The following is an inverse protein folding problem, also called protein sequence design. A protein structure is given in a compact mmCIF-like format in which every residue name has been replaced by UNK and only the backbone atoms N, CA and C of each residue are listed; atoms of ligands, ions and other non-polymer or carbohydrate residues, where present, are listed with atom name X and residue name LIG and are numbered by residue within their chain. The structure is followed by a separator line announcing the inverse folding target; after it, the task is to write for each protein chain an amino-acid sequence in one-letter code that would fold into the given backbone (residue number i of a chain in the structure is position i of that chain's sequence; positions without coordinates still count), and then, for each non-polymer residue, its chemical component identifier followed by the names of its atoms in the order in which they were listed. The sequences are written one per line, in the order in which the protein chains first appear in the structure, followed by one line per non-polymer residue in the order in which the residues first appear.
data_IF_881525985165
#
_entry.id   IF_881525985165
#
_cell.length_a   1.000
_cell.length_b   1.000
_cell.length_c   1.000
_cell.angle_alpha   90.00
_cell.angle_beta   90.00
_cell.angle_gamma   90.00
#
_symmetry.space_group_name_H-M   'P 1'
#
loop_
_entity.id
_entity.type
_entity.pdbx_description
1 polymer ?
#
# COMPACT_ATOMS: atom_id res chain seq x y z
N UNK A 1 -13.30 4.50 -0.31
CA UNK A 1 -12.95 5.41 -1.63
C UNK A 1 -12.77 6.88 -0.52
N UNK A 2 -11.76 7.40 -0.70
CA UNK A 2 -11.19 8.55 -0.52
C UNK A 2 -11.35 9.04 -1.44
N UNK A 3 -11.66 10.65 -1.67
CA UNK A 3 -11.80 11.61 -2.89
C UNK A 3 -10.95 12.99 -2.20
N UNK A 4 -10.23 13.38 -3.14
CA UNK A 4 -9.15 14.48 -3.23
C UNK A 4 -9.24 15.50 -4.28
N UNK A 5 -10.05 16.72 -4.18
CA UNK A 5 -9.81 17.79 -5.23
C UNK A 5 -8.66 18.65 -5.11
N UNK A 6 -8.09 18.72 -6.05
CA UNK A 6 -6.37 19.51 -5.91
C UNK A 6 -6.44 21.23 -7.11
N UNK A 7 -7.97 21.26 -7.24
CA UNK A 7 -8.01 22.61 -7.93
C UNK A 7 -8.97 23.32 -7.17
N UNK A 8 -9.08 24.84 -7.35
CA UNK A 8 -10.04 25.95 -6.77
C UNK A 8 -11.36 26.26 -7.85
N UNK A 9 -11.65 25.39 -8.58
CA UNK A 9 -12.52 25.69 -9.46
C UNK A 9 -13.12 24.62 -10.42
N UNK A 10 -14.79 24.42 -10.10
CA UNK A 10 -15.63 23.69 -10.61
C UNK A 10 -15.22 22.79 -11.76
N UNK A 11 -14.28 23.07 -12.83
CA UNK A 11 -13.68 21.76 -13.53
C UNK A 11 -12.69 21.25 -13.36
N UNK A 12 -12.17 21.47 -12.16
CA UNK A 12 -11.43 20.85 -11.78
C UNK A 12 -11.44 19.24 -11.46
N UNK A 13 -10.28 18.29 -12.07
CA UNK A 13 -10.32 17.23 -12.02
C UNK A 13 -10.52 16.69 -10.39
N UNK A 14 -11.27 15.41 -10.16
CA UNK A 14 -10.95 15.03 -8.85
C UNK A 14 -10.37 13.56 -8.62
N UNK A 15 -9.95 13.70 -7.84
CA UNK A 15 -8.83 12.27 -7.73
C UNK A 15 -9.60 11.55 -6.41
N UNK A 16 -9.61 10.08 -7.09
CA UNK A 16 -10.57 8.67 -6.48
C UNK A 16 -9.05 7.90 -5.81
N UNK A 17 -9.19 7.36 -4.68
CA UNK A 17 -8.44 6.07 -3.93
C UNK A 17 -9.36 5.44 -3.14
N UNK A 18 -9.05 4.19 -4.07
CA UNK A 18 -10.29 2.77 -3.34
C UNK A 18 -9.29 2.05 -3.07
N UNK A 19 -9.87 1.00 -2.62
CA UNK A 19 -8.96 -0.29 -2.36
C UNK A 19 -7.59 -1.18 -2.78
N UNK A 20 -7.91 -0.80 -4.07
CA UNK A 20 -7.26 -1.27 -5.22
C UNK A 20 -6.54 -0.24 -6.26
N UNK A 21 -6.79 0.87 -6.20
CA UNK A 21 -6.58 1.59 -7.67
C UNK A 21 -6.81 2.87 -6.85
N UNK A 22 -5.97 3.80 -7.85
CA UNK A 22 -5.88 5.60 -7.82
C UNK A 22 -6.80 5.85 -9.58
N UNK A 23 -7.47 6.92 -9.19
CA UNK A 23 -8.15 7.40 -10.59
C UNK A 23 -8.34 8.62 -10.35
N UNK A 24 -8.61 9.14 -11.94
CA UNK A 24 -8.35 10.67 -12.16
C UNK A 24 -10.02 10.98 -12.92
N UNK A 25 -11.05 11.70 -12.52
CA UNK A 25 -12.37 11.52 -13.07
C UNK A 25 -12.77 13.27 -12.66
N UNK A 26 -13.93 13.68 -13.35
CA UNK A 26 -14.20 14.86 -13.49
C UNK A 26 -15.41 14.88 -12.11
N UNK A 27 -16.05 15.99 -11.58
CA UNK A 27 -16.69 16.42 -10.59
C UNK A 27 -18.67 15.44 -10.57
N UNK A 28 -18.81 15.51 -12.01
CA UNK A 28 -20.18 15.27 -13.16
C UNK A 28 -19.80 13.66 -12.63
N UNK A 29 -19.01 13.17 -12.78
CA UNK A 29 -18.86 11.07 -12.61
C UNK A 29 -19.05 10.54 -11.53
N UNK A 30 -18.69 11.65 -10.17
CA UNK A 30 -18.73 10.81 -8.93
C UNK A 30 -20.19 11.36 -8.27
N UNK A 31 -20.65 10.14 -7.62
CA UNK A 31 -21.65 10.68 -6.58
C UNK A 31 -20.94 10.04 -5.40
N UNK A 32 -21.02 11.27 -4.66
CA UNK A 32 -20.44 11.53 -3.04
C UNK A 32 -22.24 11.01 -2.19
N UNK A 33 -21.90 10.23 -1.17
CA UNK A 33 -23.02 9.94 -0.48
C UNK A 33 -23.28 11.18 0.27
N UNK A 34 -24.25 11.31 0.99
CA UNK A 34 -25.26 12.60 1.64
C UNK A 34 -24.67 12.42 3.17
N UNK A 35 -24.27 11.53 3.65
CA UNK A 35 -23.85 10.88 4.77
C UNK A 35 -22.20 10.37 4.49
N UNK A 36 -21.63 10.70 5.52
CA UNK A 36 -19.95 10.09 5.03
C UNK A 36 -19.96 9.02 5.84
N UNK A 37 -18.76 8.27 4.32
CA UNK A 37 -18.56 6.75 4.85
C UNK A 37 -17.71 6.73 5.88
N UNK A 38 -17.81 5.97 6.88
CA UNK A 38 -16.72 6.09 7.57
C UNK A 38 -14.99 5.84 6.65
N UNK A 39 -14.03 6.23 7.71
CA UNK A 39 -12.52 6.24 7.46
C UNK A 39 -12.16 4.83 6.84
N UNK A 40 -11.16 5.09 5.46
CA UNK A 40 -11.25 3.36 4.96
C UNK A 40 -9.42 3.87 4.94
N UNK A 41 -8.84 2.47 4.84
CA UNK A 41 -7.73 2.01 4.74
C UNK A 41 -7.68 1.35 3.43
N UNK A 42 -7.03 1.75 2.34
CA UNK A 42 -7.12 0.89 0.99
C UNK A 42 -6.43 -0.68 1.31
N UNK A 43 -6.99 -1.53 1.06
CA UNK A 43 -6.72 -3.37 1.45
C UNK A 43 -4.91 -3.36 0.43
N UNK A 44 -4.60 -2.65 -0.09
CA UNK A 44 -2.92 -3.08 -0.84
C UNK A 44 -2.37 -2.10 -0.04
N UNK A 45 -2.64 -1.37 1.35
CA UNK A 45 -1.70 -1.34 1.66
C UNK A 45 -1.26 -1.68 3.21
N UNK A 46 -2.22 -3.13 3.39
CA UNK A 46 -1.95 -3.96 4.34
C UNK A 46 -2.32 -5.82 3.94
N UNK A 47 -3.24 -5.83 3.53
CA UNK A 47 -3.33 -7.31 3.15
C UNK A 47 -2.05 -7.95 2.56
N UNK A 48 -1.79 -9.44 2.41
CA UNK A 48 -0.61 -9.78 2.07
C UNK A 48 -0.72 -10.45 0.60
N UNK A 49 0.34 -10.00 -0.37
CA UNK A 49 -0.14 -10.64 -1.40
C UNK A 49 0.30 -12.05 -1.57
N UNK A 50 1.59 -12.17 -0.70
CA UNK A 50 2.48 -13.39 -1.05
C UNK A 50 3.56 -13.41 0.45
N UNK A 51 4.87 -13.77 0.19
CA UNK A 51 5.61 -14.22 1.03
C UNK A 51 7.03 -14.64 0.18
N UNK A 52 8.09 -13.88 0.56
CA UNK A 52 9.14 -14.31 0.42
C UNK A 52 10.13 -15.06 1.49
N UNK A 53 10.46 -16.09 0.69
CA UNK A 53 11.65 -16.65 1.39
C UNK A 53 13.39 -16.76 1.61
N UNK A 54 13.20 -16.12 2.92
CA UNK A 54 14.49 -16.04 2.80
C UNK A 54 16.30 -16.96 2.79
N UNK A 55 16.94 -16.88 2.44
CA UNK A 55 18.12 -17.93 2.79
C UNK A 55 18.11 -18.35 4.20
N UNK A 56 17.68 -18.05 5.14
CA UNK A 56 17.58 -18.15 6.71
C UNK A 56 16.50 -19.41 6.99
N UNK A 57 15.56 -19.28 5.68
CA UNK A 57 14.08 -19.99 5.74
C UNK A 57 12.88 -18.92 6.54
N UNK A 58 13.27 -18.09 6.93
CA UNK A 58 12.39 -16.87 7.80
C UNK A 58 11.98 -16.08 6.25
N UNK A 59 10.54 -15.68 6.63
CA UNK A 59 9.80 -15.54 5.62
C UNK A 59 9.20 -13.99 5.63
N UNK A 60 8.96 -13.05 4.68
CA UNK A 60 9.20 -11.64 4.09
C UNK A 60 7.49 -11.48 3.60
N UNK A 61 6.15 -11.34 4.37
CA UNK A 61 5.20 -11.19 3.48
C UNK A 61 5.36 -9.61 3.26
N UNK A 62 4.64 -9.81 1.80
CA UNK A 62 5.08 -8.21 0.35
C UNK A 62 3.50 -7.82 0.06
N UNK A 63 3.15 -6.82 0.13
CA UNK A 63 2.06 -6.29 -0.73
C UNK A 63 1.97 -6.59 -1.97
N UNK A 64 0.31 -6.63 -2.23
CA UNK A 64 0.87 -6.64 -4.26
C UNK A 64 1.37 -6.06 -5.09
N UNK A 65 1.85 -4.03 -4.86
CA UNK A 65 3.10 -3.59 -4.79
C UNK A 65 4.26 -4.02 -4.54
N UNK A 66 4.51 -5.27 -4.13
CA UNK A 66 6.06 -5.78 -4.20
C UNK A 66 6.62 -5.52 -2.53
N UNK A 67 5.69 -4.28 -1.88
CA UNK A 67 6.52 -4.09 -0.88
C UNK A 67 5.79 -4.80 0.62
N UNK A 68 7.78 -4.84 1.03
CA UNK A 68 7.77 -5.57 2.24
C UNK A 68 6.79 -5.05 3.52
N UNK A 69 6.34 -5.77 4.28
CA UNK A 69 5.04 -5.65 5.21
C UNK A 69 5.70 -6.06 6.56
N UNK A 70 5.90 -7.22 6.82
CA UNK A 70 6.36 -8.01 8.06
C UNK A 70 7.22 -8.98 7.68
N UNK A 71 8.20 -9.33 8.88
CA UNK A 71 9.24 -10.77 8.55
C UNK A 71 8.51 -11.58 9.61
N UNK A 72 8.48 -12.66 9.56
CA UNK A 72 8.13 -13.84 10.46
C UNK A 72 9.48 -14.83 10.26
N UNK A 73 9.50 -15.32 12.02
CA UNK A 73 10.29 -16.19 12.05
C UNK A 73 9.69 -17.32 13.03
N UNK A 74 10.69 -18.50 13.47
CA UNK A 74 9.75 -18.84 13.86
C UNK A 74 9.59 -19.06 15.09
N UNK A 75 8.89 -19.23 15.79
CA UNK A 75 8.78 -18.67 17.17
C UNK A 75 8.55 -17.35 17.81
N UNK A 76 8.94 -16.40 16.95
CA UNK A 76 9.02 -14.77 17.23
C UNK A 76 7.68 -14.23 16.74
N UNK A 77 7.23 -13.06 17.29
CA UNK A 77 6.14 -12.29 16.87
C UNK A 77 6.54 -11.40 15.51
N UNK A 78 5.88 -11.27 14.89
CA UNK A 78 5.80 -10.67 13.78
C UNK A 78 6.62 -9.50 13.32
N UNK A 79 7.44 -9.43 12.96
CA UNK A 79 8.87 -7.88 13.18
C UNK A 79 8.32 -6.93 11.76
N UNK A 80 7.60 -5.69 12.25
CA UNK A 80 7.46 -4.70 10.90
C UNK A 80 8.86 -4.65 10.01
N UNK A 81 8.34 -4.55 8.71
CA UNK A 81 9.77 -4.41 7.95
C UNK A 81 9.42 -3.22 7.29
N UNK A 82 10.29 -1.76 7.54
CA UNK A 82 10.52 -0.86 6.62
C UNK A 82 9.79 -1.13 4.66
N UNK A 83 8.71 -0.78 4.19
CA UNK A 83 8.55 -0.81 2.91
C UNK A 83 9.47 -0.30 1.69
N UNK A 84 10.41 0.55 2.23
CA UNK A 84 11.53 0.50 0.34
C UNK A 84 12.38 -0.17 1.03
N UNK A 85 12.64 -1.54 2.02
CA UNK A 85 13.66 -2.34 1.96
C UNK A 85 13.53 -3.55 0.76
N UNK A 86 15.06 -3.59 0.69
CA UNK A 86 15.31 -4.76 -0.54
C UNK A 86 15.35 -6.06 0.22
N UNK A 87 14.79 -6.83 0.21
CA UNK A 87 14.77 -8.31 0.49
C UNK A 87 15.44 -9.04 -0.39
N UNK A 88 16.15 -9.68 -0.11
CA UNK A 88 17.21 -11.07 -0.98
C UNK A 88 16.07 -12.20 -0.10
N UNK A 89 15.88 -12.91 -1.26
CA UNK A 89 14.92 -13.90 -1.17
C UNK A 89 15.49 -15.07 -2.14
N UNK A 90 15.35 -16.22 -2.07
CA UNK A 90 15.18 -17.56 -2.64
C UNK A 90 14.36 -18.10 -3.33
N UNK A 91 12.87 -17.41 -2.90
CA UNK A 91 12.16 -18.28 -3.27
C UNK A 91 10.47 -17.04 -2.96
N UNK A 92 9.54 -17.66 -3.54
CA UNK A 92 8.22 -16.15 -3.67
C UNK A 92 7.14 -17.45 -3.83
N UNK A 93 6.10 -16.99 -2.88
CA UNK A 93 4.94 -17.58 -2.97
C UNK A 93 4.07 -16.85 -2.97
N UNK A 94 2.41 -16.68 -4.14
CA UNK A 94 1.74 -15.98 -3.39
C UNK A 94 0.28 -16.66 -3.02
N UNK A 95 -0.69 -15.94 -2.41
CA UNK A 95 -1.76 -16.42 -1.86
C UNK A 95 -2.61 -16.16 -2.50
N UNK A 96 -3.02 -15.24 -2.90
CA UNK A 96 -3.95 -15.04 -4.41
C UNK A 96 -3.52 -14.13 -5.75
N UNK A 97 -4.73 -14.18 -6.76
CA UNK A 97 -4.17 -13.37 -7.71
C UNK A 97 -4.89 -12.43 -7.90
N UNK A 98 -4.85 -11.79 -9.44
CA UNK A 98 -5.80 -10.58 -9.39
C UNK A 98 -7.52 -11.30 -9.65
N UNK A 99 -7.34 -12.26 -10.46
CA UNK A 99 -8.72 -12.51 -10.49
C UNK A 99 -9.41 -13.24 -8.83
N UNK A 100 -8.41 -13.39 -8.26
CA UNK A 100 -8.71 -13.68 -6.78
C UNK A 100 -8.39 -12.62 -5.56
N UNK A 101 -8.59 -11.54 -6.38
CA UNK A 101 -8.35 -10.97 -5.08
C UNK A 101 -8.98 -10.00 -3.98
N UNK A 102 -8.91 -9.63 -2.55
CA UNK A 102 -9.82 -9.69 -1.31
C UNK A 102 -10.55 -8.61 -1.81
N UNK A 103 -10.18 -7.36 -2.39
CA UNK A 103 -10.67 -5.95 -2.45
C UNK A 103 -12.11 -6.28 -3.55
N UNK A 104 -12.40 -7.10 -3.95
CA UNK A 104 -12.75 -7.91 -4.97
C UNK A 104 -14.43 -8.63 -4.00
N UNK A 105 -14.11 -8.86 -3.63
CA UNK A 105 -14.91 -10.19 -2.35
C UNK A 105 -14.87 -10.20 -1.36
N UNK A 106 -16.28 -9.85 -0.38
CA UNK A 106 -15.82 -9.75 1.00
C UNK A 106 -15.77 -11.49 1.63
N UNK A 107 -15.80 -12.33 1.21
CA UNK A 107 -15.55 -13.83 1.78
C UNK A 107 -13.87 -13.44 1.79
N UNK A 108 -13.14 -13.15 0.64
CA UNK A 108 -12.04 -13.08 0.33
C UNK A 108 -10.77 -12.17 1.16
N UNK A 109 -11.31 -11.10 1.76
CA UNK A 109 -11.54 -10.06 2.59
C UNK A 109 -11.19 -10.37 3.87
N UNK A 110 -12.36 -11.87 4.69
CA UNK A 110 -12.47 -12.41 5.83
C UNK A 110 -11.19 -13.44 5.51
N UNK A 111 -11.28 -14.15 4.71
CA UNK A 111 -10.15 -15.46 4.35
C UNK A 111 -8.41 -14.61 4.66
N UNK A 112 -8.41 -13.51 4.31
CA UNK A 112 -6.89 -12.98 4.44
C UNK A 112 -6.60 -12.38 5.77
N UNK A 113 -8.11 -11.61 6.35
CA UNK A 113 -8.15 -11.23 7.86
C UNK A 113 -7.70 -12.07 8.76
N UNK A 114 -7.90 -13.46 8.39
CA UNK A 114 -7.71 -14.63 8.77
C UNK A 114 -6.78 -15.06 8.88
N UNK A 115 -5.48 -14.93 7.94
CA UNK A 115 -4.18 -15.04 7.51
C UNK A 115 -3.41 -14.68 8.16
N UNK A 116 -3.67 -13.15 8.38
CA UNK A 116 -2.73 -11.79 8.95
C UNK A 116 -2.92 -12.69 10.80
N UNK A 117 -4.34 -13.04 11.23
CA UNK A 117 -4.44 -13.54 12.85
C UNK A 117 -3.56 -14.39 12.78
N UNK A 118 -3.60 -15.87 11.75
CA UNK A 118 -3.22 -17.03 11.79
C UNK A 118 -1.24 -16.81 11.97
N UNK A 119 -0.96 -15.39 11.65
CA UNK A 119 0.34 -15.48 11.82
C UNK A 119 0.69 -14.16 12.94
N UNK A 120 -0.23 -14.25 13.84
CA UNK A 120 -0.11 -13.32 15.04
C UNK A 120 0.17 -11.85 14.51
N UNK A 121 -0.45 -11.38 13.67
CA UNK A 121 -0.65 -9.68 13.01
C UNK A 121 -1.59 -9.06 13.28
N UNK A 122 -1.73 -8.35 14.44
CA UNK A 122 -2.59 -7.80 14.86
C UNK A 122 -2.79 -6.05 14.62
N UNK A 123 -1.79 -5.57 13.75
CA UNK A 123 -1.74 -4.43 13.96
C UNK A 123 -1.31 -4.13 12.01
N UNK A 124 -1.36 -2.70 12.12
CA UNK A 124 -0.62 -2.31 10.68
C UNK A 124 0.58 -2.68 10.17
N UNK A 125 0.97 -2.25 8.71
CA UNK A 125 2.29 -2.29 8.55
C UNK A 125 2.77 -1.00 8.26
N UNK A 126 4.26 -0.92 8.51
CA UNK A 126 5.03 0.73 7.76
C UNK A 126 4.40 0.99 6.76
N UNK A 127 3.84 0.18 5.40
CA UNK A 127 3.25 0.65 4.51
C UNK A 127 2.27 1.71 4.03
N UNK A 128 1.35 1.38 5.39
CA UNK A 128 0.27 2.51 5.82
C UNK A 128 0.17 3.91 5.87
N UNK A 129 2.58 3.89 5.84
CA UNK A 129 2.54 5.79 6.36
C UNK A 129 2.73 6.38 4.81
N UNK A 130 2.14 5.48 3.68
CA UNK A 130 2.93 6.15 2.50
C UNK A 130 0.97 6.71 1.96
N UNK A 131 -0.20 6.58 2.78
CA UNK A 131 -1.48 7.08 2.70
C UNK A 131 -1.37 8.55 2.50
N UNK A 132 -0.79 9.28 3.40
CA UNK A 132 -0.75 10.89 3.33
C UNK A 132 0.08 11.30 2.06
N UNK A 133 1.03 10.25 1.51
CA UNK A 133 1.37 10.54 0.12
C UNK A 133 0.89 10.13 -0.96
N UNK A 134 0.11 9.15 -0.94
CA UNK A 134 -1.11 9.15 -1.67
C UNK A 134 -1.96 10.11 -2.60
N UNK A 135 -2.16 10.97 -1.11
CA UNK A 135 -3.45 11.72 -1.26
C UNK A 135 -2.44 13.43 -1.10
N UNK A 136 -1.33 13.39 -1.03
CA UNK A 136 -1.04 14.91 -0.97
C UNK A 136 -0.37 14.99 -1.96
N UNK A 137 0.44 14.46 -2.87
CA UNK A 137 0.90 14.74 -4.08
C UNK A 137 0.35 15.62 -4.93
N UNK A 138 0.03 16.82 -4.89
CA UNK A 138 -0.14 18.02 -5.77
C UNK A 138 0.05 17.95 -7.24
N UNK A 139 -1.37 17.17 -8.08
CA UNK A 139 -1.19 17.16 -9.42
C UNK A 139 -1.34 15.74 -9.66
N UNK A 140 -1.06 14.87 -9.00
CA UNK A 140 -1.21 13.25 -9.49
C UNK A 140 -1.02 12.28 -7.98
N UNK A 141 -2.34 11.61 -7.68
CA UNK A 141 -2.71 10.63 -7.20
C UNK A 141 -1.88 9.62 -7.52
N UNK A 142 -0.70 8.62 -6.92
CA UNK A 142 0.22 7.57 -7.34
C UNK A 142 -0.70 6.59 -6.24
N UNK A 143 -0.14 4.92 -7.10
CA UNK A 143 -0.41 3.72 -6.21
C UNK A 143 0.50 3.97 -5.09
N UNK A 144 0.77 3.01 -4.37
CA UNK A 144 1.89 2.42 -3.84
C UNK A 144 3.57 2.49 -4.45
N UNK A 145 3.23 1.63 -5.40
CA UNK A 145 4.68 1.08 -6.29
C UNK A 145 5.41 2.40 -6.30
N UNK A 146 4.73 3.52 -6.64
CA UNK A 146 5.30 4.88 -7.58
C UNK A 146 5.71 5.45 -6.29
N UNK A 147 5.07 5.58 -5.48
CA UNK A 147 5.67 6.36 -4.32
C UNK A 147 7.07 5.66 -3.60
N UNK A 148 6.79 4.24 -3.64
CA UNK A 148 7.76 4.01 -3.16
C UNK A 148 9.03 3.91 -4.15
N UNK A 149 9.33 3.50 -5.57
CA UNK A 149 9.96 3.92 -6.52
C UNK A 149 11.26 5.23 -6.27
N UNK A 150 9.72 6.68 -5.81
CA UNK A 150 10.12 7.43 -6.23
C UNK A 150 11.12 7.91 -4.24
N UNK A 151 10.73 7.38 -3.77
CA UNK A 151 11.45 7.37 -2.24
C UNK A 151 12.48 6.79 -1.97
N UNK A 152 12.75 5.31 -2.81
CA UNK A 152 14.01 4.76 -2.81
C UNK A 152 15.00 5.34 -3.94
N UNK A 153 14.69 6.26 -4.76
CA UNK A 153 15.23 6.68 -5.74
C UNK A 153 16.02 8.41 -4.76
N UNK A 154 14.84 9.01 -3.97
CA UNK A 154 15.51 9.95 -2.88
C UNK A 154 16.48 9.78 -2.44
N UNK A 155 16.70 8.23 -1.43
CA UNK A 155 17.53 8.08 -0.53
C UNK A 155 19.06 7.55 -1.16
N UNK A 156 18.99 6.74 -2.71
CA UNK A 156 19.97 6.78 -3.46
C UNK A 156 20.75 8.06 -3.82
N UNK A 157 19.63 9.27 -4.06
CA UNK A 157 20.70 10.11 -4.33
C UNK A 157 20.93 11.06 -3.81
N UNK A 158 20.73 11.00 -2.44
CA UNK A 158 21.20 11.66 -0.86
C UNK A 158 21.06 12.99 -1.00
N UNK A 159 21.19 13.84 -0.19
CA UNK A 159 20.85 15.17 0.33
C UNK A 159 21.19 16.59 -0.71
N UNK A 160 20.47 17.13 -1.44
CA UNK A 160 21.07 17.99 -2.33
C UNK A 160 22.11 18.50 -1.69
N UNK A 161 23.66 18.51 -2.47
CA UNK A 161 24.47 19.40 -1.87
C UNK A 161 24.57 20.82 -1.52
N UNK A 162 24.44 21.67 -0.34
CA UNK A 162 24.45 22.83 -0.50
C UNK A 162 25.15 23.53 -1.35
N UNK A 163 24.67 24.59 -1.86
CA UNK A 163 25.04 25.41 -2.94
C UNK A 163 26.20 26.17 -2.10
N UNK A 164 27.46 25.81 -2.26
CA UNK A 164 28.32 26.99 -1.93
C UNK A 164 28.24 28.03 -2.44
N UNK A 165 28.03 29.37 -2.07
CA UNK A 165 27.63 30.91 -2.40
C UNK A 165 29.14 31.31 -2.72
#
# INVERSE_FOLDING_TARGET
MLTADFGRGRDSPVQIITDNRCGICTREEISIPRDPLPPFLPHRLYFVYGAWTEPDGSKVLFSRDYAPLWRLRDGQRPQQVPSTDWIKHQDETWFWEDATAPWEDRHRQAEEEARLRSFGITGLPLLIDLLPLMVTSVGNVRMPAGVLRDLQLREKSGPPRPMMG
#
